data_IF_823290483583
#
_entry.id   IF_823290483583
#
_cell.length_a   1.000
_cell.length_b   1.000
_cell.length_c   1.000
_cell.angle_alpha   90.00
_cell.angle_beta   90.00
_cell.angle_gamma   90.00
#
_symmetry.space_group_name_H-M   'P 1'
#
loop_
_entity.id
_entity.type
_entity.pdbx_description
1 polymer ?
#
# COMPACT_ATOMS: atom_id res chain seq x y z
N UNK A 1 16.95 -22.99 9.12
CA UNK A 1 16.88 -21.57 9.15
C UNK A 1 15.48 -20.32 8.89
N UNK A 2 15.11 -19.83 10.17
CA UNK A 2 13.75 -18.94 10.18
C UNK A 2 13.75 -18.38 9.15
N UNK A 3 13.46 -18.39 7.65
CA UNK A 3 13.24 -17.48 6.61
C UNK A 3 12.09 -16.72 7.10
N UNK A 4 12.69 -15.47 7.97
CA UNK A 4 11.58 -14.21 8.26
C UNK A 4 11.38 -13.61 7.13
N UNK A 5 10.50 -13.65 6.45
CA UNK A 5 10.31 -13.09 4.99
C UNK A 5 10.22 -11.87 4.83
N UNK A 6 11.65 -11.41 4.53
CA UNK A 6 11.28 -9.81 4.62
C UNK A 6 10.05 -9.40 3.41
N UNK A 7 9.73 -10.63 2.31
CA UNK A 7 8.71 -10.06 1.44
C UNK A 7 7.41 -9.93 2.15
N UNK A 8 7.16 -10.93 3.63
CA UNK A 8 5.72 -10.79 4.85
C UNK A 8 5.96 -9.45 5.22
N UNK A 9 6.96 -9.11 6.00
CA UNK A 9 7.77 -7.30 6.51
C UNK A 9 7.17 -6.57 5.49
N UNK A 10 7.97 -6.67 3.68
CA UNK A 10 7.45 -5.49 3.01
C UNK A 10 6.04 -5.36 2.99
N UNK A 11 5.11 -6.19 2.87
CA UNK A 11 4.08 -6.34 2.11
C UNK A 11 3.23 -5.44 3.48
N UNK A 12 3.66 -5.70 4.89
CA UNK A 12 2.66 -5.14 5.94
C UNK A 12 3.40 -3.56 5.66
N UNK A 13 4.51 -3.30 5.31
CA UNK A 13 4.96 -1.79 5.35
C UNK A 13 4.11 -1.10 4.24
N UNK A 14 4.26 -1.50 3.02
CA UNK A 14 3.23 -1.05 2.20
C UNK A 14 1.74 -1.48 2.47
N UNK A 15 0.98 -2.05 2.84
CA UNK A 15 -0.28 -2.20 3.23
C UNK A 15 -0.33 -0.84 4.62
N UNK A 16 0.58 -1.12 5.42
CA UNK A 16 0.43 0.23 6.20
C UNK A 16 1.03 1.58 6.38
N UNK A 17 1.90 1.77 5.07
CA UNK A 17 1.66 2.83 4.35
C UNK A 17 0.48 3.37 3.58
N UNK A 18 -0.30 2.66 2.63
CA UNK A 18 -1.18 2.98 2.07
C UNK A 18 -2.30 3.66 3.25
N UNK A 19 -2.53 2.54 3.87
CA UNK A 19 -3.64 2.82 5.04
C UNK A 19 -3.42 4.39 5.80
N UNK A 20 -1.89 4.63 5.78
CA UNK A 20 -1.90 5.85 6.62
C UNK A 20 -1.96 7.01 6.10
N UNK A 21 -1.45 7.06 4.36
CA UNK A 21 -2.00 7.77 3.29
C UNK A 21 -3.34 7.99 3.67
N UNK A 22 -4.24 6.81 3.30
CA UNK A 22 -5.81 7.05 3.20
C UNK A 22 -6.10 8.05 4.69
N UNK A 23 -5.36 7.25 5.12
CA UNK A 23 -6.20 7.91 6.60
C UNK A 23 -5.54 9.63 7.13
N UNK A 24 -4.25 9.84 6.43
CA UNK A 24 -4.35 11.40 6.46
C UNK A 24 -4.95 11.91 5.69
N UNK A 25 -5.13 11.46 4.35
CA UNK A 25 -6.09 12.16 3.01
C UNK A 25 -7.56 13.18 3.60
N UNK A 26 -8.23 12.73 4.33
CA UNK A 26 -9.70 13.22 4.63
C UNK A 26 -9.40 14.60 5.78
N UNK A 27 -8.35 14.50 6.43
CA UNK A 27 -7.81 15.50 7.23
C UNK A 27 -7.44 16.53 6.59
N UNK A 28 -6.72 16.09 5.36
CA UNK A 28 -5.99 17.46 4.39
C UNK A 28 -6.88 17.76 3.54
N UNK A 29 -7.88 16.69 2.77
CA UNK A 29 -9.06 17.57 2.10
C UNK A 29 -10.10 18.39 2.97
N UNK A 30 -10.33 17.94 4.13
CA UNK A 30 -11.13 19.16 4.97
C UNK A 30 -10.37 20.21 5.23
N UNK A 31 -9.40 21.01 5.22
CA UNK A 31 -9.10 22.34 4.87
C UNK A 31 -9.54 22.84 3.20
N UNK A 32 -9.67 21.76 2.40
CA UNK A 32 -10.29 22.14 1.06
C UNK A 32 -11.34 22.12 0.91
N UNK A 33 -12.33 21.22 1.61
CA UNK A 33 -13.67 21.13 0.87
C UNK A 33 -14.08 20.67 2.28
N UNK A 34 -15.48 22.03 2.05
CA UNK A 34 -16.46 21.98 2.21
C UNK A 34 -17.58 20.49 2.29
N UNK A 35 -17.69 19.84 2.93
CA UNK A 35 -18.32 18.65 3.08
C UNK A 35 -19.76 19.16 3.41
N UNK A 36 -21.08 18.23 2.38
CA UNK A 36 -22.94 18.22 2.75
C UNK A 36 -22.65 17.71 4.17
N UNK A 37 -23.82 17.55 4.63
CA UNK A 37 -23.69 17.02 5.94
C UNK A 37 -24.49 15.48 5.42
N UNK A 38 -23.45 14.43 6.67
CA UNK A 38 -23.44 13.27 5.89
C UNK A 38 -22.70 12.87 5.18
N UNK A 39 -21.92 13.33 4.22
CA UNK A 39 -21.21 12.90 3.15
C UNK A 39 -19.41 12.33 3.76
N UNK A 40 -19.37 12.63 4.95
CA UNK A 40 -18.14 13.06 5.49
C UNK A 40 -17.30 11.66 5.98
N UNK A 41 -18.68 10.76 6.05
CA UNK A 41 -18.54 9.23 6.75
C UNK A 41 -17.79 8.90 5.06
N UNK A 42 -19.05 8.45 4.19
CA UNK A 42 -18.75 8.39 2.76
C UNK A 42 -17.26 8.55 2.33
N UNK A 43 -17.16 9.56 2.22
CA UNK A 43 -15.52 10.03 1.39
C UNK A 43 -14.18 9.70 2.63
N UNK A 44 -14.47 9.40 4.11
CA UNK A 44 -13.72 8.89 5.23
C UNK A 44 -13.26 7.48 4.82
N UNK A 45 -14.64 6.80 4.54
CA UNK A 45 -14.45 5.36 3.45
C UNK A 45 -14.19 5.04 3.05
N UNK A 46 -14.14 6.03 1.81
CA UNK A 46 -13.56 6.09 0.18
C UNK A 46 -11.96 6.31 0.25
N UNK A 47 -11.61 7.32 1.14
CA UNK A 47 -10.25 7.82 1.21
C UNK A 47 -9.31 6.23 1.88
N UNK A 48 -10.05 5.28 2.83
CA UNK A 48 -9.26 4.32 3.36
C UNK A 48 -9.49 3.59 2.93
N UNK A 49 -10.42 3.18 1.93
CA UNK A 49 -10.70 1.76 0.88
C UNK A 49 -9.39 2.17 -0.55
N UNK A 50 -9.56 3.17 -0.82
CA UNK A 50 -8.40 3.95 -1.96
C UNK A 50 -6.75 3.44 -1.47
N UNK A 51 -6.93 4.01 -0.11
CA UNK A 51 -5.57 3.77 0.21
C UNK A 51 -4.92 2.53 1.00
N UNK A 52 -6.21 1.91 1.46
CA UNK A 52 -5.74 0.24 1.10
C UNK A 52 -5.47 -0.34 -0.01
N UNK A 53 -5.99 0.06 -1.20
CA UNK A 53 -6.22 -0.29 -2.70
C UNK A 53 -4.81 -0.22 -3.22
N UNK A 54 -4.01 0.82 -2.85
CA UNK A 54 -2.45 2.01 -3.26
C UNK A 54 -1.79 0.99 -2.47
N UNK A 55 -1.62 1.16 -1.44
CA UNK A 55 -0.75 0.16 -0.85
C UNK A 55 -1.03 -1.70 -1.01
N UNK A 56 -2.23 -2.39 -1.25
CA UNK A 56 -1.77 -3.54 -1.86
C UNK A 56 -1.49 -3.63 -3.34
N UNK A 57 -1.46 -2.41 -4.48
CA UNK A 57 -0.81 -2.59 -5.77
C UNK A 57 0.09 -2.13 -5.78
N UNK A 58 0.70 -1.79 -4.97
CA UNK A 58 2.12 -1.01 -4.19
C UNK A 58 3.13 -2.69 -3.85
N UNK A 59 2.59 -2.79 -3.48
CA UNK A 59 2.79 -4.47 -3.00
C UNK A 59 3.18 -5.27 -4.36
N UNK A 60 2.00 -5.35 -4.90
CA UNK A 60 1.81 -5.96 -6.19
C UNK A 60 3.12 -5.83 -7.22
N UNK A 61 3.37 -4.07 -6.93
CA UNK A 61 4.02 -3.68 -8.05
C UNK A 61 5.51 -4.40 -7.46
N UNK A 62 5.67 -4.34 -6.34
CA UNK A 62 7.28 -4.51 -5.99
C UNK A 62 7.52 -6.11 -5.65
N UNK A 63 6.80 -6.94 -5.88
CA UNK A 63 6.75 -8.14 -5.99
C UNK A 63 6.69 -8.76 -7.35
N UNK A 64 6.17 -8.05 -8.12
CA UNK A 64 6.64 -8.11 -9.99
C UNK A 64 7.82 -7.70 -10.34
N UNK A 65 8.07 -6.39 -10.00
CA UNK A 65 9.47 -5.49 -10.19
C UNK A 65 11.05 -5.91 -9.68
N UNK A 66 10.72 -6.17 -8.57
CA UNK A 66 11.83 -6.56 -7.74
C UNK A 66 12.06 -8.37 -7.50
N UNK A 67 11.21 -9.34 -7.16
CA UNK A 67 11.43 -10.73 -6.50
C UNK A 67 11.27 -11.10 -8.19
N UNK A 68 10.57 -10.87 -9.79
CA UNK A 68 10.85 -11.48 -10.93
C UNK A 68 12.79 -11.27 -11.19
N UNK A 69 12.72 -9.76 -11.00
CA UNK A 69 14.80 -9.68 -11.26
C UNK A 69 15.34 -10.22 -10.29
N UNK A 70 15.15 -10.16 -9.76
CA UNK A 70 16.18 -11.29 -8.19
C UNK A 70 16.16 -12.91 -8.73
N UNK A 71 14.66 -13.45 -8.54
CA UNK A 71 14.64 -14.81 -9.00
C UNK A 71 15.16 -15.08 -10.86
N UNK A 72 15.00 -14.21 -11.42
CA UNK A 72 15.80 -14.27 -12.70
C UNK A 72 17.38 -14.08 -12.64
N UNK A 73 17.91 -13.02 -11.45
CA UNK A 73 19.51 -13.28 -11.20
C UNK A 73 20.43 -14.08 -10.49
N UNK A 74 19.46 -14.61 -9.93
CA UNK A 74 19.57 -16.07 -9.04
C UNK A 74 20.11 -17.18 -9.61
N UNK A 75 19.08 -17.75 -11.04
CA UNK A 75 18.93 -18.39 -11.95
C UNK A 75 20.05 -18.25 -12.46
N UNK A 76 20.17 -17.12 -13.07
CA UNK A 76 21.90 -16.78 -13.79
C UNK A 76 23.13 -16.90 -13.06
N UNK A 77 23.27 -16.60 -11.95
CA UNK A 77 24.05 -16.85 -10.95
C UNK A 77 24.15 -18.09 -10.34
N UNK A 78 23.47 -19.16 -10.97
CA UNK A 78 23.43 -20.80 -10.45
C UNK A 78 23.32 -21.23 -9.26
N UNK A 79 22.65 -20.67 -8.39
CA UNK A 79 21.89 -20.73 -7.23
C UNK A 79 20.48 -21.50 -7.64
#
# INVERSE_FOLDING_TARGET
>A
MKKTSILRRLKWSFIAMGFGMGAIFPVFASFFVNFREGMLSWFVLGCVVAGITVGFVNYWVAQVVLLRQLSKMAILAGL
#
